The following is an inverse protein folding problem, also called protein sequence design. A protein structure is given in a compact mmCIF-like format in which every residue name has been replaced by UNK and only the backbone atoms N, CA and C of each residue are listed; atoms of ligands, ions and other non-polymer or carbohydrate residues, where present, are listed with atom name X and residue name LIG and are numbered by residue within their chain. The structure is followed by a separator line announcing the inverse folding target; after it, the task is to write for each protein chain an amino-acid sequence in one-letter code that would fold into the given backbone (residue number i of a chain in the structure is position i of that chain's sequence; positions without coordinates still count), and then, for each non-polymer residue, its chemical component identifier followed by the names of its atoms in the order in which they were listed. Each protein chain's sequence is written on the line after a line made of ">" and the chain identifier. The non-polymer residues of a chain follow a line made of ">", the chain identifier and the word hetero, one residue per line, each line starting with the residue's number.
data_IF_161671134093
#
_entry.id   IF_161671134093
#
_cell.length_a   1.000
_cell.length_b   1.000
_cell.length_c   1.000
_cell.angle_alpha   90.00
_cell.angle_beta   90.00
_cell.angle_gamma   90.00
#
_symmetry.space_group_name_H-M   'P 1'
#
loop_
_entity.id
_entity.type
_entity.pdbx_description
1 polymer ?
#
# COMPACT_ATOMS: atom_id res chain seq x y z
N UNK A 1 16.02 24.57 -3.85
CA UNK A 1 15.85 23.47 -4.39
C UNK A 1 14.44 22.67 -4.37
N UNK A 2 13.74 21.89 -5.14
CA UNK A 2 12.76 21.22 -4.72
C UNK A 2 12.80 19.62 -5.12
N UNK A 3 12.83 18.47 -4.62
CA UNK A 3 12.65 17.21 -4.33
C UNK A 3 10.87 16.44 -4.61
N UNK A 4 10.50 16.21 -5.60
CA UNK A 4 9.34 15.34 -5.62
C UNK A 4 9.31 14.06 -6.29
N UNK A 5 8.22 13.58 -6.39
CA UNK A 5 8.08 11.57 -6.46
C UNK A 5 8.22 11.19 -4.94
N UNK A 6 7.09 10.62 -4.57
CA UNK A 6 7.41 9.98 -3.72
C UNK A 6 8.24 9.17 -3.11
N UNK A 7 8.38 8.12 -3.73
CA UNK A 7 9.89 7.00 -3.52
C UNK A 7 11.04 7.82 -3.39
N UNK A 8 11.05 8.90 -3.86
CA UNK A 8 12.69 9.61 -3.98
C UNK A 8 12.37 10.56 -2.78
N UNK A 9 11.08 11.35 -2.67
CA UNK A 9 11.25 11.59 -1.51
C UNK A 9 11.44 11.60 0.16
N UNK A 10 11.14 9.99 0.32
CA UNK A 10 11.59 9.11 0.75
C UNK A 10 12.85 8.48 1.06
N UNK A 11 13.54 8.47 -0.39
CA UNK A 11 14.62 8.23 0.06
C UNK A 11 15.68 8.80 0.18
N UNK A 12 15.28 10.31 0.30
CA UNK A 12 16.09 11.41 0.30
C UNK A 12 15.46 11.74 1.76
N UNK A 13 14.81 11.29 2.63
CA UNK A 13 14.56 11.67 3.60
C UNK A 13 15.47 10.91 4.62
N UNK A 14 15.43 9.49 4.44
CA UNK A 14 16.31 8.48 4.94
C UNK A 14 17.67 8.64 4.77
N UNK A 15 18.36 9.11 3.99
CA UNK A 15 19.71 9.29 3.91
C UNK A 15 19.98 10.78 4.42
N UNK A 16 18.99 11.71 4.98
CA UNK A 16 19.64 13.11 5.32
C UNK A 16 19.77 13.19 6.94
N UNK A 17 18.40 12.36 7.15
CA UNK A 17 18.06 12.63 8.60
C UNK A 17 18.77 11.26 9.14
N UNK A 18 19.33 11.50 10.27
CA UNK A 18 20.77 10.33 11.29
C UNK A 18 19.52 9.01 11.97
N UNK A 19 18.46 9.81 12.11
CA UNK A 19 17.80 8.83 13.50
C UNK A 19 17.86 7.39 12.57
N UNK A 20 16.79 6.47 13.04
CA UNK A 20 16.44 5.40 12.70
C UNK A 20 16.10 5.44 11.10
N UNK A 21 17.17 4.49 10.35
CA UNK A 21 17.15 4.19 9.04
C UNK A 21 16.13 3.38 8.41
N UNK A 22 15.28 3.73 7.39
CA UNK A 22 14.07 2.38 6.80
C UNK A 22 14.76 1.84 5.78
N UNK A 23 16.28 2.16 5.08
CA UNK A 23 16.17 1.59 3.71
C UNK A 23 17.56 0.79 4.45
N UNK A 24 17.63 -0.23 4.17
CA UNK A 24 18.79 -1.35 4.63
C UNK A 24 20.38 -0.56 3.90
N UNK A 25 21.24 -1.51 4.62
CA UNK A 25 23.02 -0.74 4.52
C UNK A 25 23.45 -1.40 3.25
N UNK A 26 22.79 -2.99 3.46
CA UNK A 26 23.78 -3.85 2.03
C UNK A 26 22.74 -3.66 0.98
N UNK A 27 23.65 -3.25 0.12
CA UNK A 27 23.19 -2.68 -1.39
C UNK A 27 22.03 -3.40 -1.86
N UNK A 28 22.32 -4.69 -1.82
CA UNK A 28 21.74 -5.64 -2.45
C UNK A 28 20.23 -6.21 -1.78
N UNK A 29 20.06 -5.93 -0.11
CA UNK A 29 18.79 -6.04 0.59
C UNK A 29 18.06 -4.29 -0.03
N UNK A 30 18.60 -3.55 -0.05
CA UNK A 30 18.17 -2.03 -0.58
C UNK A 30 17.52 -2.32 -2.30
N UNK A 31 18.44 -3.12 -3.29
CA UNK A 31 18.11 -3.03 -4.74
C UNK A 31 16.55 -4.46 -4.52
N UNK A 32 16.41 -5.07 -3.60
CA UNK A 32 15.56 -6.20 -3.60
C UNK A 32 13.86 -5.01 -2.96
N UNK A 33 14.43 -4.31 -2.06
CA UNK A 33 13.06 -3.43 -1.82
C UNK A 33 12.29 -2.27 -3.25
N UNK A 34 13.74 -2.26 -3.82
CA UNK A 34 13.00 -1.26 -5.20
C UNK A 34 12.70 -2.40 -6.27
N UNK A 35 13.16 -3.33 -5.92
CA UNK A 35 12.17 -4.35 -7.29
C UNK A 35 10.86 -4.91 -6.30
N UNK A 36 10.83 -4.76 -5.34
CA UNK A 36 9.60 -5.72 -4.68
C UNK A 36 8.69 -3.87 -4.75
N UNK A 37 9.04 -2.68 -5.03
CA UNK A 37 8.41 -1.99 -5.43
C UNK A 37 7.90 -1.61 -6.76
N UNK A 38 8.78 -2.32 -7.64
CA UNK A 38 8.42 -2.52 -9.08
C UNK A 38 7.65 -3.35 -9.22
N UNK A 39 7.59 -4.27 -8.49
CA UNK A 39 6.09 -5.96 -8.24
C UNK A 39 5.11 -4.97 -7.96
N UNK A 40 5.23 -4.41 -7.38
CA UNK A 40 3.82 -3.30 -6.20
C UNK A 40 3.21 -2.12 -7.21
N UNK A 41 3.59 -1.66 -7.84
CA UNK A 41 3.33 -0.47 -9.11
C UNK A 41 2.39 -1.04 -9.53
N UNK A 42 2.34 -2.28 -10.32
CA UNK A 42 1.48 -2.67 -10.64
C UNK A 42 0.13 -3.26 -10.66
N UNK A 43 0.07 -3.44 -9.06
CA UNK A 43 -0.88 -3.10 -8.25
C UNK A 43 -1.84 -2.15 -8.07
N UNK A 44 -1.05 -1.23 -8.28
CA UNK A 44 -2.05 0.51 -7.88
C UNK A 44 -3.05 0.35 -8.88
N UNK A 45 -2.73 0.22 -10.04
CA UNK A 45 -4.11 0.61 -11.41
C UNK A 45 -5.44 -0.06 -10.56
N UNK A 46 -5.25 -1.19 -9.97
CA UNK A 46 -6.26 -2.07 -10.08
C UNK A 46 -7.22 -1.49 -8.91
N UNK A 47 -6.74 -0.96 -8.15
CA UNK A 47 -7.73 -0.60 -6.75
C UNK A 47 -8.60 0.55 -7.57
N UNK A 48 -7.73 0.84 -8.11
CA UNK A 48 -8.56 2.63 -9.10
C UNK A 48 -9.95 1.45 -10.04
N UNK A 49 -9.47 0.90 -11.06
CA UNK A 49 -9.91 0.13 -12.17
C UNK A 49 -11.26 -1.11 -11.70
N UNK A 50 -11.24 -1.16 -10.67
CA UNK A 50 -12.21 -1.95 -9.61
C UNK A 50 -13.41 -0.83 -9.45
N UNK A 51 -12.78 -0.16 -8.11
CA UNK A 51 -13.52 0.70 -7.24
C UNK A 51 -14.27 1.89 -8.39
N UNK A 52 -14.00 2.19 -9.28
CA UNK A 52 -14.37 3.32 -10.60
C UNK A 52 -15.09 2.16 -11.23
N UNK A 53 -14.69 1.49 -11.40
CA UNK A 53 -15.76 0.36 -12.27
C UNK A 53 -17.10 -0.33 -11.66
N UNK A 54 -16.82 -0.75 -10.34
CA UNK A 54 -18.36 -0.81 -9.42
C UNK A 54 -19.46 0.46 -9.12
N UNK A 55 -18.68 1.36 -8.91
CA UNK A 55 -19.30 2.98 -8.68
C UNK A 55 -20.22 2.85 -10.09
N UNK A 56 -19.57 2.92 -11.48
CA UNK A 56 -20.29 2.58 -12.60
C UNK A 56 -21.55 1.75 -13.09
N UNK A 57 -21.25 0.54 -12.23
CA UNK A 57 -22.12 -0.49 -12.66
C UNK A 57 -21.39 -1.65 -13.54
N UNK A 58 -20.10 -1.43 -14.06
CA UNK A 58 -19.71 -2.12 -15.01
C UNK A 58 -19.38 -3.71 -14.14
N UNK A 59 -19.24 -4.89 -14.96
CA UNK A 59 -18.40 -5.87 -14.58
C UNK A 59 -16.97 -5.37 -14.26
N UNK A 60 -16.38 -5.85 -13.48
CA UNK A 60 -15.07 -5.86 -12.65
C UNK A 60 -14.37 -7.14 -12.44
N UNK A 61 -14.83 -8.34 -12.63
CA UNK A 61 -14.62 -10.13 -12.53
C UNK A 61 -13.53 -10.37 -12.97
N UNK A 62 -12.82 -9.91 -14.16
CA UNK A 62 -11.83 -9.95 -15.04
C UNK A 62 -10.95 -8.96 -14.07
N UNK A 63 -11.39 -7.49 -14.06
CA UNK A 63 -9.96 -7.23 -12.95
C UNK A 63 -9.53 -7.73 -11.60
N UNK A 64 -10.99 -7.88 -10.89
CA UNK A 64 -10.83 -8.59 -9.23
C UNK A 64 -10.18 -10.20 -9.81
N UNK A 65 -10.01 -10.99 -11.02
CA UNK A 65 -9.02 -11.96 -11.21
C UNK A 65 -7.78 -11.18 -11.18
N UNK A 66 -6.97 -10.70 -11.88
CA UNK A 66 -5.73 -10.59 -12.10
C UNK A 66 -5.37 -9.34 -11.07
N UNK A 67 -6.10 -8.68 -10.06
CA UNK A 67 -5.56 -8.14 -8.98
C UNK A 67 -5.92 -9.20 -7.97
N UNK A 68 -6.26 -10.29 -7.91
CA UNK A 68 -6.08 -11.58 -6.84
C UNK A 68 -5.06 -11.48 -7.50
N UNK A 69 -4.30 -12.07 -8.62
CA UNK A 69 -3.14 -13.13 -9.34
C UNK A 69 -1.92 -11.85 -8.55
N UNK A 70 -1.91 -10.44 -8.79
CA UNK A 70 -1.18 -9.96 -8.51
C UNK A 70 -0.62 -9.79 -6.91
N UNK A 71 -1.81 -10.32 -6.19
CA UNK A 71 -1.52 -9.51 -4.65
C UNK A 71 -1.51 -11.31 -4.24
N UNK A 72 -1.42 -12.30 -4.93
CA UNK A 72 -0.53 -13.52 -4.93
C UNK A 72 0.61 -13.68 -4.78
N UNK A 73 0.65 -12.82 -6.47
CA UNK A 73 2.59 -12.70 -6.21
C UNK A 73 3.26 -11.75 -5.41
N UNK A 74 2.79 -10.78 -4.19
CA UNK A 74 3.23 -9.91 -3.22
C UNK A 74 2.96 -11.29 -1.84
N UNK A 75 2.04 -12.14 -1.91
CA UNK A 75 1.93 -13.00 -1.17
C UNK A 75 3.30 -13.66 -0.75
N UNK A 76 3.10 -14.50 -2.02
CA UNK A 76 4.27 -15.81 -2.42
C UNK A 76 5.49 -14.45 -2.34
N UNK A 77 5.90 -13.15 -2.50
CA UNK A 77 7.33 -12.58 -2.13
C UNK A 77 7.37 -12.74 -0.63
N UNK A 78 6.42 -12.15 0.07
CA UNK A 78 6.64 -12.46 1.93
C UNK A 78 6.73 -13.58 2.04
N UNK A 79 5.85 -14.58 1.65
CA UNK A 79 6.13 -15.77 2.31
C UNK A 79 7.12 -16.70 2.08
N UNK A 80 8.14 -16.20 0.92
CA UNK A 80 9.61 -17.07 0.36
C UNK A 80 10.40 -16.23 1.44
N UNK A 81 10.21 -15.20 2.08
CA UNK A 81 11.29 -14.53 2.72
C UNK A 81 11.25 -15.17 4.12
N UNK A 82 9.97 -15.76 4.47
CA UNK A 82 9.38 -16.01 5.81
C UNK A 82 10.46 -15.15 7.11
N UNK A 83 9.53 -14.04 6.59
CA UNK A 83 9.51 -12.63 7.55
C UNK A 83 8.23 -12.07 7.64
N UNK A 84 8.28 -11.48 9.12
CA UNK A 84 6.80 -10.29 9.72
C UNK A 84 6.60 -9.44 8.41
N UNK A 85 7.61 -8.99 7.83
CA UNK A 85 7.55 -7.66 7.28
C UNK A 85 8.52 -7.65 6.04
N UNK A 86 8.08 -7.02 4.57
CA UNK A 86 8.66 -6.96 3.44
C UNK A 86 10.09 -7.10 3.34
N UNK A 87 10.70 -6.37 3.98
CA UNK A 87 12.02 -6.06 4.20
C UNK A 87 12.67 -7.00 5.61
N UNK A 88 12.81 -7.50 6.04
CA UNK A 88 12.60 -8.04 7.09
C UNK A 88 11.55 -8.78 8.54
N UNK A 89 12.17 -9.07 9.70
CA UNK A 89 11.83 -8.94 10.86
C UNK A 89 11.25 -7.83 11.46
N UNK A 90 11.62 -6.35 11.28
CA UNK A 90 10.91 -5.06 11.58
C UNK A 90 11.03 -5.12 10.14
N UNK A 91 9.76 -3.78 10.33
CA UNK A 91 9.22 -2.89 9.45
C UNK A 91 10.55 -1.95 8.99
N UNK A 92 10.07 -1.83 7.27
CA UNK A 92 11.47 -0.76 7.03
C UNK A 92 10.20 0.17 5.76
N UNK A 93 11.42 0.59 4.92
CA UNK A 93 10.93 1.48 3.90
C UNK A 93 10.16 1.31 3.15
N UNK A 94 10.04 0.01 2.85
CA UNK A 94 9.33 -0.67 1.81
C UNK A 94 8.15 -0.89 2.11
N UNK A 95 7.95 -0.98 3.26
CA UNK A 95 6.37 -1.54 3.80
C UNK A 95 5.73 -0.34 4.37
N UNK A 96 6.41 0.48 4.23
CA UNK A 96 5.91 2.43 4.36
C UNK A 96 5.32 2.43 2.97
N UNK A 97 6.01 2.36 2.07
CA UNK A 97 5.67 2.56 0.39
C UNK A 97 4.59 1.83 0.15
N UNK A 98 4.70 0.42 0.42
CA UNK A 98 3.63 -0.17 0.05
C UNK A 98 1.48 0.05 0.94
N UNK A 99 2.14 0.43 2.26
CA UNK A 99 0.93 0.50 3.20
C UNK A 99 -0.01 1.23 2.75
N UNK A 100 -0.18 2.66 2.38
CA UNK A 100 -0.93 3.32 2.02
C UNK A 100 -2.67 2.63 0.80
N UNK A 101 -2.52 1.92 0.00
CA UNK A 101 -3.11 0.90 -0.68
C UNK A 101 -4.03 -0.06 0.15
N UNK A 102 -3.33 -0.34 1.18
CA UNK A 102 -3.70 -1.20 1.68
C UNK A 102 -5.15 -0.93 2.73
N UNK A 103 -4.23 -0.04 3.64
CA UNK A 103 -4.94 0.85 4.30
C UNK A 103 -6.44 1.31 3.47
N UNK A 104 -6.31 1.42 2.75
CA UNK A 104 -7.64 1.92 1.71
C UNK A 104 -8.29 0.71 1.11
N UNK A 105 -7.85 -0.73 1.45
CA UNK A 105 -8.85 -1.57 0.76
C UNK A 105 -10.28 -1.90 0.64
N UNK A 106 -10.26 -1.84 1.88
CA UNK A 106 -12.04 -1.55 2.41
C UNK A 106 -13.07 -0.90 1.92
N UNK A 107 -12.26 0.37 1.93
CA UNK A 107 -13.09 1.17 1.33
C UNK A 107 -13.50 1.27 0.14
N UNK A 108 -12.19 0.79 -0.59
CA UNK A 108 -12.62 0.49 -2.02
C UNK A 108 -12.74 -0.83 -2.50
N UNK A 109 -13.65 -1.23 -1.76
CA UNK A 109 -14.46 -2.40 -1.86
C UNK A 109 -13.68 -3.56 -2.80
N UNK A 110 -11.92 -4.02 -2.11
CA UNK A 110 -11.28 -4.91 -2.87
C UNK A 110 -10.95 -5.96 -1.89
N UNK A 111 -11.01 -5.66 -0.50
CA UNK A 111 -10.86 -6.37 0.15
C UNK A 111 -10.72 -7.74 0.15
N UNK A 112 -11.77 -8.25 -0.53
CA UNK A 112 -12.55 -9.58 -0.78
C UNK A 112 -11.00 -10.28 -1.52
N UNK A 113 -10.73 -9.48 -2.39
CA UNK A 113 -9.52 -10.16 -3.39
C UNK A 113 -8.36 -10.63 -2.58
N UNK A 114 -7.95 -10.29 -1.48
CA UNK A 114 -6.63 -11.21 -0.61
C UNK A 114 -7.34 -12.08 0.30
N UNK A 115 -8.36 -12.62 -0.17
CA UNK A 115 -8.98 -14.11 0.47
C UNK A 115 -7.77 -15.30 0.22
N UNK A 116 -6.91 -15.29 -1.07
CA UNK A 116 -5.88 -15.88 -1.30
C UNK A 116 -4.79 -15.93 -0.67
N UNK A 117 -4.31 -14.48 0.59
CA UNK A 117 -3.40 -14.38 0.44
C UNK A 117 -3.07 -13.93 2.40
N UNK A 118 -3.04 -15.47 2.86
CA UNK A 118 -2.80 -15.11 3.82
C UNK A 118 -1.86 -14.45 4.50
N UNK A 119 -0.20 -15.06 4.12
CA UNK A 119 0.61 -14.20 4.67
C UNK A 119 0.46 -12.45 4.60
N UNK A 120 0.16 -11.66 3.15
CA UNK A 120 0.23 -10.54 3.36
C UNK A 120 -1.33 -9.92 4.32
N UNK A 121 -2.24 -10.76 4.68
CA UNK A 121 -3.20 -10.21 5.41
C UNK A 121 -2.94 -10.41 6.56
N UNK A 122 -1.69 -11.42 7.42
CA UNK A 122 -1.00 -11.04 8.58
C UNK A 122 -0.40 -10.04 8.70
N UNK A 123 0.62 -9.69 7.91
CA UNK A 123 1.04 -8.17 7.37
C UNK A 123 0.25 -7.28 7.14
N UNK A 124 -0.99 -7.55 6.65
CA UNK A 124 -2.07 -6.11 7.33
C UNK A 124 -2.24 -5.44 8.73
N UNK A 125 -2.79 -6.84 9.43
CA UNK A 125 -2.71 -6.76 10.83
C UNK A 125 -1.53 -6.06 11.20
N UNK A 126 -0.44 -6.65 10.89
CA UNK A 126 0.74 -6.41 11.83
C UNK A 126 1.10 -4.44 11.46
N UNK A 127 0.88 -3.79 10.35
CA UNK A 127 1.23 -2.62 9.85
C UNK A 127 -0.07 -2.17 10.61
N UNK A 128 -0.92 -2.32 10.41
CA UNK A 128 -2.38 -1.50 11.95
C UNK A 128 -1.68 -1.15 13.13
N UNK A 129 -1.17 -2.54 13.72
CA UNK A 129 -0.85 -2.26 14.99
C UNK A 129 0.84 -1.31 15.07
N UNK A 130 1.53 -1.05 13.88
CA UNK A 130 2.85 -0.07 13.82
C UNK A 130 2.28 1.11 14.59
N UNK A 131 3.05 1.92 15.31
CA UNK A 131 2.76 2.97 16.00
C UNK A 131 3.12 4.52 15.29
N UNK A 132 3.60 4.32 14.06
CA UNK A 132 3.51 5.13 12.95
C UNK A 132 2.39 5.41 11.64
N UNK A 133 2.02 4.48 11.63
CA UNK A 133 0.86 3.95 10.80
C UNK A 133 -0.46 3.89 11.83
N UNK A 134 -0.36 3.89 13.21
CA UNK A 134 -1.56 4.22 13.20
C UNK A 134 -1.92 5.65 13.85
N UNK A 135 -0.89 6.53 13.81
CA UNK A 135 -0.64 7.68 14.08
C UNK A 135 -0.96 8.84 12.97
N UNK A 136 -0.80 8.50 11.79
CA UNK A 136 -0.96 8.00 10.42
C UNK A 136 -2.35 8.16 9.93
N UNK A 137 -3.25 7.42 9.80
CA UNK A 137 -4.04 6.50 9.32
C UNK A 137 -5.23 7.31 9.41
N UNK A 138 -6.55 7.14 8.53
CA UNK A 138 -7.63 7.72 8.61
C UNK A 138 -8.81 6.17 9.01
N UNK A 139 -9.82 6.54 9.70
CA UNK A 139 -10.75 5.45 9.53
C UNK A 139 -11.32 4.89 8.39
N UNK A 140 -11.94 4.16 8.19
CA UNK A 140 -12.63 3.34 7.01
C UNK A 140 -13.64 4.55 6.46
N UNK A 141 -14.70 5.25 7.70
CA UNK A 141 -15.64 6.46 7.02
C UNK A 141 -15.08 7.47 6.27
N UNK A 142 -13.77 7.95 7.08
CA UNK A 142 -13.21 9.35 6.38
C UNK A 142 -12.52 9.20 5.12
N UNK A 143 -11.82 7.99 4.64
CA UNK A 143 -11.83 7.42 3.63
C UNK A 143 -12.50 7.41 2.62
N UNK A 144 -13.92 6.75 2.80
CA UNK A 144 -14.86 6.94 2.02
C UNK A 144 -15.78 8.25 1.33
N UNK A 145 -15.88 8.92 2.67
CA UNK A 145 -16.48 10.43 2.60
C UNK A 145 -15.88 10.86 1.11
N UNK A 146 -14.34 11.34 1.85
CA UNK A 146 -13.48 12.21 1.01
C UNK A 146 -13.30 11.52 -0.25
N UNK A 147 -13.40 10.36 -0.32
CA UNK A 147 -13.55 9.06 -2.37
C UNK A 147 -14.62 9.40 -2.73
N UNK A 148 -15.84 9.24 -2.18
CA UNK A 148 -16.98 9.77 -2.75
C UNK A 148 -16.68 11.32 -2.90
N UNK A 149 -16.63 12.55 -2.50
CA UNK A 149 -16.40 13.78 -2.99
C UNK A 149 -15.84 13.69 -4.15
N UNK A 150 -14.51 12.66 -4.27
CA UNK A 150 -13.10 13.05 -5.06
C UNK A 150 -14.42 12.00 -6.52
N UNK A 151 -14.94 11.33 -5.99
CA UNK A 151 -15.48 10.41 -7.16
C UNK A 151 -16.59 11.60 -7.84
N UNK A 152 -17.05 12.24 -7.29
CA UNK A 152 -18.23 13.12 -7.82
C UNK A 152 -17.36 14.42 -8.15
N UNK A 153 -16.10 14.50 -8.64
CA UNK A 153 -15.77 15.59 -8.89
C UNK A 153 -15.65 17.13 -8.16
N UNK A 154 -15.45 16.67 -6.55
CA UNK A 154 -15.98 17.77 -5.72
C UNK A 154 -15.09 17.43 -4.79
N UNK A 155 -13.78 17.40 -4.87
CA UNK A 155 -13.23 16.53 -3.61
C UNK A 155 -13.06 17.62 -2.12
N UNK A 156 -13.60 17.21 -1.03
CA UNK A 156 -14.06 17.93 0.23
C UNK A 156 -12.42 17.89 0.60
N UNK A 157 -11.37 18.37 0.60
CA UNK A 157 -9.75 18.19 1.12
C UNK A 157 -9.94 18.87 2.62
N UNK A 158 -11.13 19.19 2.90
CA UNK A 158 -11.45 19.40 4.51
C UNK A 158 -12.27 19.26 5.47
N UNK A 159 -12.74 17.73 4.96
CA UNK A 159 -13.36 16.81 5.60
C UNK A 159 -12.61 16.53 7.01
N UNK A 160 -13.28 16.81 7.94
CA UNK A 160 -12.72 16.63 9.96
C UNK A 160 -12.30 17.65 9.87
N UNK A 161 -12.18 18.64 9.56
CA UNK A 161 -11.46 19.80 9.48
C UNK A 161 -12.25 21.29 10.68
#
# INVERSE_FOLDING_TARGET
>A
QVIYESPITCEYLDEVYPEKKLLPSDPFERAQQKMLLELYSKVIPYFYKISMGKKRGEDVSTAEAEFTEKLVQLNEALANKKTKYFGGNSITMIDYLIWPWFERAEMMGVKHCLAKTPELRKWIELMFEDPVVKATMFNTDVHKVFFDSYMDGKPNYDYGL
#
